data_IF_200091840941
#
_entry.id   IF_200091840941
#
_cell.length_a   1.000
_cell.length_b   1.000
_cell.length_c   1.000
_cell.angle_alpha   90.00
_cell.angle_beta   90.00
_cell.angle_gamma   90.00
#
_symmetry.space_group_name_H-M   'P 1'
#
loop_
_entity.id
_entity.type
_entity.pdbx_description
1 polymer ?
#
# COMPACT_ATOMS: atom_id res chain seq x y z
N UNK A 1 23.43 12.93 -2.60
CA UNK A 1 22.51 13.48 -1.89
C UNK A 1 21.53 13.25 -2.54
N UNK A 2 20.49 12.21 -2.26
CA UNK A 2 19.54 11.82 -3.32
C UNK A 2 18.31 12.69 -2.67
N UNK A 3 17.82 13.27 -4.41
CA UNK A 3 17.07 14.78 -4.20
C UNK A 3 15.70 14.92 -3.16
N UNK A 4 15.46 15.11 -2.26
CA UNK A 4 14.23 15.07 -1.14
C UNK A 4 13.01 16.10 -1.82
N UNK A 5 12.20 15.35 -2.15
CA UNK A 5 11.20 15.58 -2.81
C UNK A 5 10.19 16.84 -1.39
N UNK A 6 9.95 18.04 -1.51
CA UNK A 6 9.63 18.78 -1.34
C UNK A 6 7.54 18.50 -0.47
N UNK A 7 7.09 17.28 -1.26
CA UNK A 7 6.07 16.80 -1.21
C UNK A 7 6.22 15.45 -0.44
N UNK A 8 5.11 15.42 0.70
CA UNK A 8 4.77 14.33 1.28
C UNK A 8 4.72 12.99 0.77
N UNK A 9 4.71 11.93 1.22
CA UNK A 9 4.86 10.24 0.52
C UNK A 9 3.41 10.36 0.81
N UNK A 10 2.87 9.54 0.13
CA UNK A 10 1.35 8.91 0.26
C UNK A 10 1.20 7.25 0.26
N UNK A 11 0.47 6.61 0.63
CA UNK A 11 0.32 5.34 0.68
C UNK A 11 -0.68 4.89 -0.90
N UNK A 12 0.05 4.04 -1.84
CA UNK A 12 -0.76 3.60 -2.88
C UNK A 12 -1.34 2.20 -3.08
N UNK A 13 -0.98 1.55 -2.13
CA UNK A 13 -0.91 0.18 -1.70
C UNK A 13 -0.50 -0.08 -0.47
N UNK A 14 -1.48 -1.69 0.12
CA UNK A 14 -1.35 -2.03 1.05
C UNK A 14 -1.10 -3.46 1.19
N UNK A 15 -0.32 -4.30 1.49
CA UNK A 15 0.34 -5.85 1.42
C UNK A 15 0.06 -6.10 2.22
N UNK A 16 -1.14 -7.50 2.21
CA UNK A 16 -0.65 -8.25 3.58
C UNK A 16 0.18 -9.43 3.01
N UNK A 17 1.12 -10.40 3.56
CA UNK A 17 1.54 -11.48 3.51
C UNK A 17 0.77 -12.41 3.72
N UNK A 18 0.08 -13.33 2.74
CA UNK A 18 -0.23 -14.56 3.20
C UNK A 18 0.57 -15.53 4.02
N UNK A 19 0.52 -15.22 5.21
CA UNK A 19 0.87 -16.19 6.34
C UNK A 19 0.31 -17.25 6.04
N UNK A 20 0.29 -18.52 5.90
CA UNK A 20 -0.47 -19.49 6.83
C UNK A 20 -1.65 -19.49 7.41
N UNK A 21 -2.68 -19.27 6.62
CA UNK A 21 -3.88 -19.20 7.57
C UNK A 21 -4.58 -17.69 6.94
N UNK A 22 -3.96 -16.49 6.87
CA UNK A 22 -4.46 -15.32 6.80
C UNK A 22 -5.46 -15.58 5.39
N UNK A 23 -6.87 -15.33 5.87
CA UNK A 23 -8.44 -15.19 4.88
C UNK A 23 -7.94 -13.86 4.15
N UNK A 24 -8.71 -14.26 2.85
CA UNK A 24 -9.10 -12.32 2.30
C UNK A 24 -10.25 -12.20 3.31
N UNK A 25 -11.34 -12.47 4.46
CA UNK A 25 -11.85 -11.99 5.09
C UNK A 25 -11.07 -11.08 6.36
N UNK A 26 -10.08 -11.47 6.81
CA UNK A 26 -9.28 -11.48 8.11
C UNK A 26 -8.23 -10.15 7.29
N UNK A 27 -7.82 -10.30 6.12
CA UNK A 27 -7.45 -9.32 5.06
C UNK A 27 -7.84 -7.69 5.25
N UNK A 28 -9.41 -7.94 5.11
CA UNK A 28 -10.23 -6.66 4.80
C UNK A 28 -10.19 -6.13 6.43
N UNK A 29 -10.61 -6.95 7.57
CA UNK A 29 -10.52 -6.57 8.71
C UNK A 29 -9.95 -5.87 9.30
N UNK A 30 -8.81 -6.64 9.07
CA UNK A 30 -7.47 -5.64 9.38
C UNK A 30 -6.92 -4.37 8.69
N UNK A 31 -7.32 -4.47 7.29
CA UNK A 31 -7.44 -3.34 6.48
C UNK A 31 -8.34 -1.98 7.48
N UNK A 32 -9.70 -2.56 6.96
CA UNK A 32 -10.99 -1.04 7.90
C UNK A 32 -10.11 -1.19 9.28
N UNK A 33 -9.61 -1.94 10.21
CA UNK A 33 -9.42 -1.57 11.53
C UNK A 33 -8.06 -0.91 11.40
N UNK A 34 -7.08 -0.73 10.79
CA UNK A 34 -6.02 0.04 10.00
C UNK A 34 -6.44 1.66 9.48
N UNK A 35 -7.66 2.02 9.57
CA UNK A 35 -8.44 2.79 9.07
C UNK A 35 -8.57 3.01 7.23
N UNK A 36 -7.78 1.77 6.85
CA UNK A 36 -7.52 1.97 5.08
C UNK A 36 -9.24 1.99 4.48
N UNK A 37 -9.32 2.48 3.30
CA UNK A 37 -10.57 1.87 2.31
C UNK A 37 -9.74 0.83 1.30
N UNK A 38 -10.63 0.24 0.56
CA UNK A 38 -10.17 -0.43 -0.68
C UNK A 38 -11.00 -0.38 -1.68
N UNK A 39 -10.61 0.24 -2.60
CA UNK A 39 -11.51 0.24 -4.19
C UNK A 39 -11.45 -1.18 -4.87
N UNK A 40 -9.69 -1.62 -5.10
CA UNK A 40 -9.66 -2.79 -5.36
C UNK A 40 -8.29 -3.75 -5.12
N UNK A 41 -8.73 -5.01 -4.90
CA UNK A 41 -8.08 -6.16 -4.28
C UNK A 41 -7.41 -6.90 -5.56
N UNK A 42 -5.40 -7.12 -5.63
CA UNK A 42 -4.97 -7.84 -6.37
C UNK A 42 -4.62 -8.79 -5.52
N UNK A 43 -5.28 -9.56 -5.60
CA UNK A 43 -5.08 -11.26 -5.21
C UNK A 43 -3.78 -12.15 -5.62
N UNK A 44 -2.90 -12.67 -4.76
CA UNK A 44 -1.77 -13.35 -5.50
C UNK A 44 -1.50 -14.46 -4.49
N UNK A 45 -1.19 -15.65 -4.65
CA UNK A 45 -0.62 -16.87 -3.64
C UNK A 45 0.05 -16.87 -2.46
N UNK A 46 0.90 -15.57 -2.69
CA UNK A 46 1.34 -15.11 -0.98
C UNK A 46 1.22 -13.98 -0.58
N UNK A 47 0.41 -13.25 -1.57
CA UNK A 47 -0.12 -11.50 -0.85
C UNK A 47 -2.08 -11.07 -1.23
N UNK A 48 -2.12 -10.70 -0.52
CA UNK A 48 -3.05 -9.60 -0.36
C UNK A 48 -2.90 -8.28 -0.92
N UNK A 49 -2.80 -7.52 -1.53
CA UNK A 49 -2.70 -5.81 -2.52
C UNK A 49 -3.91 -5.03 -2.52
N UNK A 50 -4.19 -4.54 -1.51
CA UNK A 50 -5.61 -3.61 -1.46
C UNK A 50 -5.09 -2.01 -1.86
N UNK A 51 -5.67 -1.83 -3.30
CA UNK A 51 -5.02 -0.61 -3.80
C UNK A 51 -5.30 0.63 -3.39
N UNK A 52 -4.84 1.56 -2.79
CA UNK A 52 -5.59 2.96 -2.37
C UNK A 52 -5.74 4.06 -3.37
N UNK A 53 -4.73 3.99 -4.38
CA UNK A 53 -5.30 5.28 -5.34
C UNK A 53 -4.20 4.34 -6.14
N UNK A 54 -4.50 5.33 -7.56
CA UNK A 54 -4.25 4.45 -8.57
C UNK A 54 -2.32 5.38 -8.94
N UNK A 55 -1.32 3.77 -9.41
CA UNK A 55 -0.35 4.20 -9.25
C UNK A 55 -0.08 5.14 -10.45
N UNK A 56 -0.62 5.89 -11.53
CA UNK A 56 -0.77 6.86 -12.24
C UNK A 56 -0.88 8.51 -11.76
N UNK A 57 -1.10 8.29 -10.09
CA UNK A 57 -1.05 9.74 -9.65
C UNK A 57 0.30 10.07 -8.66
N UNK A 58 1.10 8.77 -8.83
CA UNK A 58 2.12 8.76 -8.34
C UNK A 58 3.79 9.29 -8.89
N UNK A 59 4.89 9.71 -8.74
CA UNK A 59 5.84 9.75 -9.28
C UNK A 59 6.69 8.23 -9.52
N UNK A 60 6.76 7.61 -10.67
CA UNK A 60 7.16 6.29 -10.60
C UNK A 60 8.57 6.25 -9.68
N UNK A 61 9.41 6.72 -10.29
CA UNK A 61 10.52 7.01 -9.77
C UNK A 61 10.97 6.83 -7.82
N UNK A 62 9.24 7.18 -7.64
CA UNK A 62 9.64 7.35 -5.78
C UNK A 62 8.63 6.41 -5.47
N UNK A 63 8.45 5.37 -5.81
CA UNK A 63 8.01 4.19 -5.34
C UNK A 63 8.87 3.09 -3.76
N UNK A 64 8.82 3.23 -2.98
CA UNK A 64 8.73 2.14 -1.78
C UNK A 64 8.10 1.32 -0.84
N UNK A 65 8.88 0.27 -0.79
CA UNK A 65 8.32 -0.58 -0.09
C UNK A 65 8.30 -0.28 1.82
N UNK A 66 7.57 0.32 2.22
CA UNK A 66 7.51 0.45 3.74
C UNK A 66 6.97 -0.84 4.59
N UNK A 67 7.86 -1.37 5.46
CA UNK A 67 6.81 -2.28 6.81
C UNK A 67 6.15 -1.49 7.38
N UNK A 68 4.88 -1.80 7.80
CA UNK A 68 3.86 -1.02 8.60
C UNK A 68 4.42 -1.89 10.07
N UNK A 69 3.59 -3.27 9.95
CA UNK A 69 3.95 -4.41 10.82
C UNK A 69 4.35 -5.84 10.28
N UNK A 70 4.31 -6.50 11.26
CA UNK A 70 4.70 -8.43 10.93
C UNK A 70 3.52 -8.79 9.85
N UNK A 71 4.40 -8.77 8.95
CA UNK A 71 2.78 -9.33 7.57
C UNK A 71 2.04 -7.98 6.82
N UNK A 72 2.23 -7.09 7.31
CA UNK A 72 1.99 -5.64 6.70
C UNK A 72 2.39 -4.88 6.49
N UNK A 73 3.02 -4.77 4.80
CA UNK A 73 3.89 -3.68 3.60
C UNK A 73 2.77 -2.38 3.32
N UNK A 74 3.42 -1.35 3.06
CA UNK A 74 3.28 -0.75 2.32
C UNK A 74 3.44 -0.39 0.92
N UNK A 75 2.67 0.37 -0.13
CA UNK A 75 3.86 0.52 -0.84
C UNK A 75 3.48 2.22 -1.16
N UNK A 76 4.48 3.21 -0.69
CA UNK A 76 4.36 4.97 -0.70
C UNK A 76 4.77 5.35 -1.69
N UNK A 77 4.44 6.49 -2.09
CA UNK A 77 5.05 7.10 -3.44
C UNK A 77 4.82 8.59 -3.36
N UNK A 78 5.35 9.60 -3.54
CA UNK A 78 5.22 10.70 -4.14
C UNK A 78 4.39 10.92 -5.57
N UNK A 79 3.13 11.76 -4.83
CA UNK A 79 2.19 12.33 -5.66
C UNK A 79 2.57 13.16 -7.07
N UNK A 80 2.31 13.03 -8.32
CA UNK A 80 2.61 13.93 -9.51
C UNK A 80 1.68 15.27 -9.18
N UNK A 81 0.40 15.73 -8.47
CA UNK A 81 -0.06 16.81 -8.44
C UNK A 81 -0.28 16.96 -6.95
N UNK A 82 -0.15 18.18 -6.32
CA UNK A 82 -0.51 18.47 -5.34
C UNK A 82 -1.77 18.77 -5.46
N UNK A 83 -2.48 18.16 -4.07
CA UNK A 83 -3.76 18.83 -3.86
C UNK A 83 -3.74 20.00 -3.03
#
# INVERSE_FOLDING_TARGET
MPKRFKRSTRIQSIIFSRKKGLSRGEAKSELREAGFRYMKIDITPKSYRFRQESPMHFNPKTFRTISIKPGMKAIIGVPKYGF
#
